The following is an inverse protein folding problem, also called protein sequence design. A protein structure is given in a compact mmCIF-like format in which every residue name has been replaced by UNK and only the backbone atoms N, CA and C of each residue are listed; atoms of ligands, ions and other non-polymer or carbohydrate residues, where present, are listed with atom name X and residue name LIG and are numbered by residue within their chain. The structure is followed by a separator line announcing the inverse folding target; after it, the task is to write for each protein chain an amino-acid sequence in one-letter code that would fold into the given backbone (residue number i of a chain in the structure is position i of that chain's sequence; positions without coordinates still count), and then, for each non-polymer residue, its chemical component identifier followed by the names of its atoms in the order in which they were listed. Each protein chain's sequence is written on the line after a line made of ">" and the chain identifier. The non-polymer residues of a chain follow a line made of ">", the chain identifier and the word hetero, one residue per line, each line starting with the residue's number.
data_IF_099500077752
#
_entry.id   IF_099500077752
#
_cell.length_a   1.000
_cell.length_b   1.000
_cell.length_c   1.000
_cell.angle_alpha   90.00
_cell.angle_beta   90.00
_cell.angle_gamma   90.00
#
_symmetry.space_group_name_H-M   'P 1'
#
loop_
_entity.id
_entity.type
_entity.pdbx_description
1 polymer ?
#
# COMPACT_ATOMS: atom_id res chain seq x y z
N UNK A 1 19.13 12.66 2.26
CA UNK A 1 19.01 11.57 2.01
C UNK A 1 18.44 10.65 1.12
N UNK A 2 18.76 9.62 0.22
CA UNK A 2 18.42 9.22 -0.66
C UNK A 2 17.15 9.34 -1.77
N UNK A 3 16.88 9.21 -3.03
CA UNK A 3 15.87 8.78 -3.71
C UNK A 3 15.18 7.72 -3.30
N UNK A 4 15.15 6.47 -3.13
CA UNK A 4 14.94 5.06 -3.11
C UNK A 4 13.92 5.50 -1.33
N UNK A 5 15.04 5.73 -0.27
CA UNK A 5 14.26 6.11 1.02
C UNK A 5 13.43 7.01 0.89
N UNK A 6 13.20 7.88 0.41
CA UNK A 6 12.35 9.00 0.27
C UNK A 6 10.75 8.34 -0.31
N UNK A 7 11.12 7.71 -1.65
CA UNK A 7 10.08 6.69 -2.05
C UNK A 7 9.66 5.60 -1.31
N UNK A 8 9.97 4.79 -1.01
CA UNK A 8 9.56 3.89 -0.10
C UNK A 8 9.43 4.20 1.23
N UNK A 9 10.00 4.93 2.21
CA UNK A 9 9.05 5.88 3.07
C UNK A 9 7.41 6.53 2.67
N UNK A 10 7.25 7.21 1.76
CA UNK A 10 6.27 7.78 1.68
C UNK A 10 5.19 6.18 1.16
N UNK A 11 5.64 4.88 0.26
CA UNK A 11 4.99 3.99 0.04
C UNK A 11 4.56 3.20 1.15
N UNK A 12 5.81 2.94 2.06
CA UNK A 12 5.33 1.94 3.35
C UNK A 12 3.84 3.01 4.28
N UNK A 13 4.23 4.62 4.61
CA UNK A 13 3.19 5.60 4.35
C UNK A 13 1.77 5.70 4.54
N UNK A 14 1.88 5.39 3.18
CA UNK A 14 0.49 4.97 1.95
C UNK A 14 -0.24 3.40 2.76
N UNK A 15 0.57 3.10 2.40
CA UNK A 15 0.44 1.25 2.75
C UNK A 15 -0.43 1.14 4.03
N UNK A 16 0.54 1.61 5.22
CA UNK A 16 0.17 1.66 6.76
C UNK A 16 -1.07 2.25 6.86
N UNK A 17 -1.36 3.82 5.87
CA UNK A 17 -2.59 4.84 6.33
C UNK A 17 -3.86 3.67 5.40
N UNK A 18 -3.74 3.36 4.41
CA UNK A 18 -4.59 2.73 3.73
C UNK A 18 -5.29 1.16 4.62
N UNK A 19 -4.13 1.15 5.54
CA UNK A 19 -4.13 -0.54 6.03
C UNK A 19 -5.47 0.06 7.64
N UNK A 20 -5.21 1.28 7.87
CA UNK A 20 -5.49 1.57 9.21
C UNK A 20 -7.29 2.06 8.74
N UNK A 21 -6.93 3.02 7.55
CA UNK A 21 -8.52 3.82 7.07
C UNK A 21 -9.25 2.58 7.03
N UNK A 22 -9.08 1.35 6.71
CA UNK A 22 -9.84 0.12 6.37
C UNK A 22 -10.81 0.44 7.75
N UNK A 23 -10.36 0.21 9.03
CA UNK A 23 -11.11 -0.15 10.23
C UNK A 23 -11.37 1.48 11.03
N UNK A 24 -10.62 2.20 10.74
CA UNK A 24 -11.33 3.48 10.71
C UNK A 24 -12.54 4.42 10.00
N UNK A 25 -12.16 4.20 8.97
CA UNK A 25 -13.32 4.55 7.62
C UNK A 25 -13.57 3.90 6.84
N UNK A 26 -14.38 2.80 7.53
CA UNK A 26 -14.46 1.22 6.08
C UNK A 26 -15.40 2.03 4.85
N UNK A 27 -16.22 2.77 4.91
CA UNK A 27 -17.36 3.22 4.02
C UNK A 27 -16.82 4.42 3.35
N UNK A 28 -15.59 5.15 3.62
CA UNK A 28 -15.38 6.58 3.57
C UNK A 28 -14.79 6.25 1.48
N UNK A 29 -14.36 7.09 1.03
CA UNK A 29 -14.59 8.01 -0.56
C UNK A 29 -13.38 7.14 -1.03
N UNK A 30 -12.78 7.31 -0.17
CA UNK A 30 -10.94 6.74 -0.31
C UNK A 30 -10.95 4.77 -0.79
N UNK A 31 -12.06 4.19 -0.86
CA UNK A 31 -12.60 3.02 -0.93
C UNK A 31 -13.20 2.87 -1.97
N UNK A 32 -13.19 3.99 -2.97
CA UNK A 32 -14.49 3.71 -3.85
C UNK A 32 -13.78 2.83 -5.07
N UNK A 33 -13.02 2.42 -5.04
CA UNK A 33 -12.27 1.07 -6.34
C UNK A 33 -12.61 -0.16 -5.75
N UNK A 34 -13.17 -0.66 -4.45
CA UNK A 34 -13.85 -1.75 -3.90
C UNK A 34 -14.08 -2.45 -4.43
N UNK A 35 -15.68 -1.53 -4.53
CA UNK A 35 -16.90 -2.11 -4.86
C UNK A 35 -16.99 -2.63 -6.43
N UNK A 36 -16.26 -2.19 -7.60
CA UNK A 36 -15.94 -2.24 -8.70
C UNK A 36 -14.99 -3.24 -8.71
N UNK A 37 -13.73 -3.64 -7.73
CA UNK A 37 -13.12 -4.62 -7.71
C UNK A 37 -14.38 -5.97 -7.74
N UNK A 38 -14.68 -5.96 -6.43
CA UNK A 38 -15.76 -6.32 -5.96
C UNK A 38 -17.00 -7.12 -6.77
N UNK A 39 -17.36 -6.29 -7.76
CA UNK A 39 -18.24 -6.78 -9.33
C UNK A 39 -17.43 -6.94 -9.79
N UNK A 40 -16.69 -7.44 -10.27
CA UNK A 40 -15.57 -7.81 -11.24
C UNK A 40 -15.08 -9.42 -10.92
N UNK A 41 -14.28 -9.39 -9.70
CA UNK A 41 -13.90 -10.15 -8.89
C UNK A 41 -14.26 -11.17 -8.06
N UNK A 42 -16.00 -10.63 -7.70
CA UNK A 42 -16.83 -11.35 -6.40
C UNK A 42 -16.40 -10.69 -5.27
N UNK A 43 -16.84 -10.69 -4.23
CA UNK A 43 -17.25 -10.48 -2.70
C UNK A 43 -15.50 -10.12 -1.75
N UNK A 44 -15.55 -12.06 -2.22
CA UNK A 44 -14.30 -12.05 -1.51
C UNK A 44 -12.85 -11.64 -2.40
N UNK A 45 -12.86 -11.99 -3.46
CA UNK A 45 -11.63 -12.06 -4.81
C UNK A 45 -11.32 -10.46 -4.67
N UNK A 46 -12.50 -9.55 -4.94
CA UNK A 46 -12.44 -8.32 -5.29
C UNK A 46 -11.91 -7.43 -3.84
N UNK A 47 -12.03 -7.96 -2.69
CA UNK A 47 -11.69 -7.38 -1.70
C UNK A 47 -10.18 -7.84 -1.01
N UNK A 48 -9.76 -9.07 -1.44
CA UNK A 48 -8.54 -9.33 -1.26
C UNK A 48 -7.79 -8.36 -2.02
N UNK A 49 -7.96 -8.33 -3.72
CA UNK A 49 -7.26 -7.92 -4.04
C UNK A 49 -7.04 -6.57 -4.27
N UNK A 50 -8.12 -5.66 -3.61
CA UNK A 50 -7.81 -4.25 -2.83
C UNK A 50 -7.27 -3.86 -1.65
N UNK A 51 -7.06 -5.16 -0.91
CA UNK A 51 -6.08 -5.09 0.30
C UNK A 51 -4.58 -5.37 -0.41
N UNK A 52 -4.36 -6.32 -1.04
CA UNK A 52 -3.34 -6.65 -1.82
C UNK A 52 -2.29 -5.39 -2.65
N UNK A 53 -3.25 -4.89 -3.58
CA UNK A 53 -3.23 -3.82 -4.18
C UNK A 53 -2.83 -2.24 -3.17
N UNK A 54 -3.19 -1.98 -2.78
CA UNK A 54 -3.66 -0.63 -2.50
C UNK A 54 -2.50 -0.79 -0.34
N UNK A 55 -2.45 -1.89 0.23
CA UNK A 55 -1.87 -1.78 1.11
C UNK A 55 -1.04 -2.92 1.31
N UNK A 56 -0.66 -4.18 1.14
CA UNK A 56 0.32 -5.07 1.14
C UNK A 56 1.86 -4.80 0.10
N UNK A 57 1.49 -4.50 -1.00
CA UNK A 57 1.87 -4.02 -2.33
C UNK A 57 2.63 -2.70 -1.76
N UNK A 58 2.45 -1.55 -1.62
CA UNK A 58 3.00 -0.57 -0.83
C UNK A 58 4.07 -0.67 0.11
N UNK A 59 3.49 -1.34 0.69
CA UNK A 59 4.44 -1.86 2.28
C UNK A 59 5.61 -2.81 1.74
N UNK A 60 5.13 -3.49 0.79
CA UNK A 60 6.63 -4.48 0.43
C UNK A 60 7.49 -3.71 -0.41
N UNK A 61 6.94 -3.11 -0.90
CA UNK A 61 7.79 -2.14 -2.01
C UNK A 61 8.57 -0.90 -1.41
N UNK A 62 8.10 -0.84 -0.38
CA UNK A 62 8.38 0.39 0.06
C UNK A 62 9.66 -0.04 1.11
N UNK A 63 9.52 -1.19 2.03
CA UNK A 63 10.31 -1.76 2.80
C UNK A 63 11.27 -2.16 1.71
N UNK A 64 11.59 -2.57 0.44
CA UNK A 64 12.27 -3.25 -0.29
C UNK A 64 13.48 -1.59 -1.26
N UNK A 65 12.66 -0.48 -1.24
CA UNK A 65 13.20 0.52 -1.15
C UNK A 65 14.09 1.52 -0.44
N UNK A 66 13.72 1.18 0.54
CA UNK A 66 14.22 1.52 1.82
C UNK A 66 15.60 1.00 2.08
N UNK A 67 15.37 -0.59 1.95
CA UNK A 67 16.69 -0.94 2.08
C UNK A 67 18.02 -1.03 0.86
N UNK A 68 17.17 -0.67 -0.13
CA UNK A 68 18.26 -0.31 -1.12
C UNK A 68 19.14 0.93 -1.32
N UNK A 69 17.62 1.60 -1.26
CA UNK A 69 18.83 3.34 -0.25
C UNK A 69 19.18 3.30 0.89
N UNK A 70 19.45 2.20 1.48
CA UNK A 70 20.19 2.19 3.30
C UNK A 70 21.56 1.59 2.26
N UNK A 71 21.47 0.34 1.39
CA UNK A 71 22.93 -0.19 0.98
C UNK A 71 23.68 0.56 0.25
N UNK A 72 22.61 1.57 -0.82
CA UNK A 72 23.61 2.46 -1.74
C UNK A 72 24.57 3.55 -0.79
N UNK A 73 24.08 3.71 0.62
CA UNK A 73 24.93 4.57 1.28
C UNK A 73 26.30 4.04 2.01
N UNK A 74 26.04 2.43 2.41
CA UNK A 74 27.28 2.24 2.61
C UNK A 74 28.20 2.03 1.77
N UNK A 75 29.65 2.76 2.22
CA UNK A 75 30.83 3.23 2.03
C UNK A 75 31.80 1.98 1.22
#
# INVERSE_FOLDING_TARGET
>A
MSAPIVTGALAIAFGLFTGVARFVAPESALFSKLEPMKARFGAVGGTTLHVMAYTIMPLGFGVVQVLQGMAEGTP
#
